data_IF_222568722353
#
_entry.id   IF_222568722353
#
_cell.length_a   1.000
_cell.length_b   1.000
_cell.length_c   1.000
_cell.angle_alpha   90.00
_cell.angle_beta   90.00
_cell.angle_gamma   90.00
#
_symmetry.space_group_name_H-M   'P 1'
#
loop_
_entity.id
_entity.type
_entity.pdbx_description
1 polymer ?
#
# COMPACT_ATOMS: atom_id res chain seq x y z
N UNK A 1 1.99 -32.08 -10.96
CA UNK A 1 2.09 -31.20 -12.43
C UNK A 1 3.33 -30.24 -12.11
N UNK A 2 4.14 -30.55 -13.02
CA UNK A 2 5.44 -29.51 -13.53
C UNK A 2 4.99 -28.81 -14.22
N UNK A 3 5.06 -27.42 -13.71
CA UNK A 3 5.09 -26.29 -14.56
C UNK A 3 5.71 -26.27 -15.57
N UNK A 4 5.20 -26.32 -16.98
CA UNK A 4 5.76 -26.18 -17.77
C UNK A 4 7.09 -24.91 -18.11
N UNK A 5 8.11 -25.07 -18.89
CA UNK A 5 8.99 -24.43 -18.98
C UNK A 5 9.02 -22.63 -19.23
N UNK A 6 7.68 -22.49 -20.25
CA UNK A 6 7.23 -21.21 -20.54
C UNK A 6 6.14 -20.59 -19.39
N UNK A 7 6.10 -21.30 -18.12
CA UNK A 7 5.15 -20.93 -17.37
C UNK A 7 6.23 -20.04 -16.10
N UNK A 8 7.57 -21.08 -16.20
CA UNK A 8 8.83 -20.26 -15.11
C UNK A 8 9.50 -19.37 -15.93
N UNK A 9 9.85 -19.08 -17.14
CA UNK A 9 10.03 -17.94 -17.93
C UNK A 9 9.20 -16.61 -17.73
N UNK A 10 8.23 -16.64 -17.91
CA UNK A 10 7.01 -16.14 -17.83
C UNK A 10 6.82 -14.94 -16.12
N UNK A 11 7.02 -15.83 -15.34
CA UNK A 11 6.94 -15.90 -13.78
C UNK A 11 8.40 -15.06 -13.58
N UNK A 12 9.52 -15.62 -14.40
CA UNK A 12 11.00 -15.03 -14.17
C UNK A 12 10.89 -13.07 -14.54
N UNK A 13 9.80 -13.52 -15.84
CA UNK A 13 9.66 -11.79 -16.54
C UNK A 13 8.81 -11.13 -15.55
N UNK A 14 8.02 -11.35 -14.88
CA UNK A 14 6.91 -11.11 -14.71
C UNK A 14 8.00 -10.15 -12.60
N UNK A 15 8.51 -11.32 -12.68
CA UNK A 15 9.80 -10.92 -11.04
C UNK A 15 10.57 -9.50 -11.92
N UNK A 16 10.84 -9.71 -12.41
CA UNK A 16 11.78 -8.69 -12.91
C UNK A 16 11.69 -7.27 -13.32
N UNK A 17 10.37 -7.53 -14.16
CA UNK A 17 9.03 -6.52 -14.34
C UNK A 17 8.29 -5.84 -13.47
N UNK A 18 8.44 -6.55 -12.20
CA UNK A 18 8.06 -6.05 -10.41
C UNK A 18 9.03 -5.30 -9.93
N UNK A 19 10.18 -5.52 -10.38
CA UNK A 19 11.63 -4.66 -9.98
C UNK A 19 11.35 -3.45 -10.09
N UNK A 20 11.56 -3.38 -11.73
CA UNK A 20 11.25 -2.10 -12.78
C UNK A 20 10.40 -1.19 -12.05
N UNK A 21 11.47 0.34 -11.42
CA UNK A 21 10.18 1.35 -11.18
C UNK A 21 9.70 1.44 -12.50
N UNK A 22 8.53 2.18 -13.30
CA UNK A 22 8.02 2.78 -14.57
C UNK A 22 7.86 4.22 -13.70
N UNK A 23 7.33 4.75 -14.45
CA UNK A 23 6.74 6.27 -14.59
C UNK A 23 5.00 5.58 -14.00
N UNK A 24 4.27 5.16 -15.19
CA UNK A 24 3.09 4.25 -14.81
C UNK A 24 3.09 3.82 -13.72
N UNK A 25 3.98 2.89 -12.94
CA UNK A 25 4.13 2.50 -11.33
C UNK A 25 3.40 2.77 -10.27
N UNK A 26 4.71 4.31 -10.70
CA UNK A 26 4.80 5.45 -9.14
C UNK A 26 3.18 6.16 -9.39
N UNK A 27 2.69 6.62 -10.76
CA UNK A 27 1.76 7.10 -11.10
C UNK A 27 0.07 6.80 -10.25
N UNK A 28 0.31 5.13 -10.68
CA UNK A 28 -0.62 3.93 -9.55
C UNK A 28 -0.25 3.94 -8.13
N UNK A 29 1.00 4.06 -7.74
CA UNK A 29 1.35 4.40 -6.25
C UNK A 29 0.56 5.58 -6.07
N UNK A 30 0.94 6.31 -6.95
CA UNK A 30 0.63 7.89 -6.20
C UNK A 30 -1.08 7.66 -6.08
N UNK A 31 -1.84 7.61 -7.27
CA UNK A 31 -3.28 7.03 -7.24
C UNK A 31 -3.53 6.36 -5.61
N UNK A 32 -3.05 5.30 -5.60
CA UNK A 32 -3.43 4.39 -4.44
C UNK A 32 -3.33 5.44 -3.39
N UNK A 33 -2.10 5.57 -3.06
CA UNK A 33 -2.24 6.86 -2.07
C UNK A 33 -2.85 7.73 -1.82
N UNK A 34 -3.30 8.43 -2.91
CA UNK A 34 -4.06 9.59 -2.48
C UNK A 34 -5.34 8.94 -2.37
N UNK A 35 -5.99 7.83 -2.65
CA UNK A 35 -7.56 7.26 -2.24
C UNK A 35 -7.18 6.78 -0.85
N UNK A 36 -5.79 6.57 -0.66
CA UNK A 36 -5.87 6.32 0.87
C UNK A 36 -5.97 7.52 1.69
N UNK A 37 -5.00 8.31 1.43
CA UNK A 37 -5.34 9.76 2.28
C UNK A 37 -6.29 10.27 2.47
N UNK A 38 -6.92 10.03 1.14
CA UNK A 38 -8.78 10.75 1.21
C UNK A 38 -9.49 9.69 2.73
N UNK A 39 -9.20 8.62 2.56
CA UNK A 39 -9.99 7.64 3.63
C UNK A 39 -9.47 7.67 5.16
N UNK A 40 -8.63 8.05 5.28
CA UNK A 40 -7.15 8.51 6.41
C UNK A 40 -8.02 10.05 6.98
N UNK A 41 -8.70 11.06 6.17
CA UNK A 41 -9.07 12.10 6.11
C UNK A 41 -10.08 11.80 6.55
N UNK A 42 -11.08 11.20 5.96
CA UNK A 42 -12.36 11.06 6.25
C UNK A 42 -12.73 10.17 7.95
N UNK A 43 -11.71 9.67 8.07
CA UNK A 43 -11.41 9.01 9.41
C UNK A 43 -11.37 9.64 10.33
N UNK A 44 -9.94 10.86 9.98
CA UNK A 44 -9.67 12.03 11.30
C UNK A 44 -10.69 13.04 11.12
N UNK A 45 -11.65 13.19 10.52
CA UNK A 45 -12.54 14.45 10.87
C UNK A 45 -13.50 13.34 11.54
N UNK A 46 -14.19 12.09 11.28
CA UNK A 46 -14.75 11.37 11.96
C UNK A 46 -14.45 11.19 13.39
N UNK A 47 -13.46 10.96 13.85
CA UNK A 47 -12.74 11.15 15.27
C UNK A 47 -12.73 12.49 15.62
N UNK A 48 -12.73 13.40 14.99
CA UNK A 48 -12.86 15.00 15.85
C UNK A 48 -13.98 15.29 16.29
N UNK A 49 -15.21 14.61 14.97
CA UNK A 49 -16.15 15.34 15.97
C UNK A 49 -17.09 14.40 16.70
N UNK A 50 -16.08 13.07 17.04
CA UNK A 50 -16.82 12.53 18.28
C UNK A 50 -16.09 12.88 19.30
N UNK A 51 -15.42 14.15 19.34
CA UNK A 51 -14.62 14.92 20.35
C UNK A 51 -13.36 14.04 20.87
N UNK A 52 -13.40 13.09 20.23
CA UNK A 52 -11.75 11.81 20.69
C UNK A 52 -10.39 13.03 21.20
N UNK A 53 -10.27 13.16 22.50
CA UNK A 53 -9.16 14.21 23.62
C UNK A 53 -7.64 13.32 22.88
N UNK A 54 -7.84 12.39 22.21
CA UNK A 54 -6.41 11.34 21.78
C UNK A 54 -5.82 12.57 20.83
N UNK A 55 -6.79 13.51 19.83
CA UNK A 55 -5.88 14.13 18.52
C UNK A 55 -5.85 15.32 19.19
N UNK A 56 -5.72 16.01 20.35
CA UNK A 56 -5.23 17.07 21.04
C UNK A 56 -3.57 17.23 21.33
N UNK A 57 -2.88 15.75 21.25
CA UNK A 57 -1.70 15.45 21.15
C UNK A 57 -1.35 15.12 20.06
N UNK A 58 -0.60 15.58 19.89
CA UNK A 58 0.50 15.68 18.83
C UNK A 58 1.16 14.57 18.15
N UNK A 59 1.78 14.35 19.51
CA UNK A 59 2.79 12.23 19.42
C UNK A 59 1.32 11.64 19.64
N UNK A 60 0.26 11.77 20.15
CA UNK A 60 -0.92 10.31 19.83
C UNK A 60 -1.77 10.58 18.27
N UNK A 61 -1.37 11.77 17.85
CA UNK A 61 -1.29 11.72 16.33
C UNK A 61 -0.75 10.92 15.69
N UNK A 62 1.00 11.34 15.30
CA UNK A 62 1.80 10.94 15.24
C UNK A 62 1.82 9.66 15.48
N UNK A 63 2.02 9.06 16.17
CA UNK A 63 1.71 7.46 16.05
C UNK A 63 0.45 6.71 15.46
N UNK A 64 -0.25 7.77 15.34
CA UNK A 64 -1.86 6.72 14.85
C UNK A 64 -1.12 7.06 13.23
N UNK A 65 -1.20 7.94 12.85
CA UNK A 65 -0.85 8.29 11.07
C UNK A 65 0.61 7.13 10.87
N UNK A 66 1.37 6.82 12.12
CA UNK A 66 2.24 6.10 11.84
C UNK A 66 1.90 4.68 11.79
N UNK A 67 1.06 4.18 12.63
CA UNK A 67 0.41 2.87 12.85
C UNK A 67 -0.75 2.85 11.33
N UNK A 68 -1.33 3.93 11.19
CA UNK A 68 -2.13 3.46 9.87
C UNK A 68 -1.63 3.26 8.41
N UNK A 69 0.06 4.13 8.77
CA UNK A 69 0.74 3.81 7.77
C UNK A 69 1.13 2.29 7.67
N UNK A 70 2.07 2.28 8.42
CA UNK A 70 2.23 0.34 8.73
C UNK A 70 1.54 0.21 7.94
N UNK A 71 -0.11 -0.42 8.44
CA UNK A 71 -1.02 -0.89 8.22
C UNK A 71 -1.16 -1.32 6.14
N UNK A 72 -1.38 0.59 6.29
CA UNK A 72 -1.27 0.48 4.41
C UNK A 72 0.00 0.29 4.03
N UNK A 73 0.94 0.42 4.04
CA UNK A 73 2.23 0.18 3.64
C UNK A 73 1.94 -1.11 2.43
N UNK A 74 1.95 -2.46 3.01
CA UNK A 74 1.64 -3.45 2.41
C UNK A 74 0.74 -3.51 1.26
N UNK A 75 -0.34 -2.43 1.18
CA UNK A 75 -1.34 -2.32 0.46
C UNK A 75 -0.76 -1.34 -0.51
N UNK A 76 -0.21 -0.26 -0.44
CA UNK A 76 0.38 0.71 -1.42
C UNK A 76 1.39 -0.12 -2.35
N UNK A 77 2.57 -0.64 -1.42
CA UNK A 77 3.67 -1.92 -2.22
C UNK A 77 3.08 -2.71 -2.72
N UNK A 78 1.53 -3.03 -2.56
CA UNK A 78 1.32 -4.47 -3.53
C UNK A 78 1.68 -4.58 -5.28
N UNK A 79 2.24 -3.05 -5.71
CA UNK A 79 2.59 -3.32 -7.20
C UNK A 79 4.00 -3.80 -7.33
N UNK A 80 4.80 -3.09 -6.42
CA UNK A 80 6.28 -3.43 -6.15
C UNK A 80 6.68 -5.03 -5.63
N UNK A 81 5.99 -5.56 -4.59
CA UNK A 81 6.42 -7.23 -4.79
C UNK A 81 5.67 -8.03 -5.80
N UNK A 82 6.75 -8.80 -5.83
CA UNK A 82 6.41 -10.05 -6.83
C UNK A 82 5.52 -10.81 -6.16
N UNK A 83 3.67 -10.64 -6.99
CA UNK A 83 3.22 -11.70 -6.53
C UNK A 83 4.00 -13.43 -6.20
N UNK A 84 4.13 -13.58 -5.34
CA UNK A 84 4.19 -15.37 -4.81
C UNK A 84 2.86 -16.04 -5.11
N UNK A 85 3.02 -16.32 -6.48
CA UNK A 85 1.87 -16.68 -6.88
C UNK A 85 1.84 -18.16 -5.84
N UNK A 86 0.95 -18.41 -4.40
CA UNK A 86 0.90 -19.03 -3.79
C UNK A 86 -0.24 -20.00 -4.69
N UNK A 87 -0.10 -21.10 -4.97
CA UNK A 87 -0.43 -21.79 -5.41
C UNK A 87 -1.70 -22.25 -4.94
#
# INVERSE_FOLDING_TARGET
MSKSKKQKQAELKAQQEARQITPAKLLRLALKSMGFAIVVAVVVIGLNLLGVPALGNTWVQLGIMFVVYLVAYPFLMSEFRPRVNKK
#
